data_IF_626298041570
#
_entry.id   IF_626298041570
#
_cell.length_a   1.000
_cell.length_b   1.000
_cell.length_c   1.000
_cell.angle_alpha   90.00
_cell.angle_beta   90.00
_cell.angle_gamma   90.00
#
_symmetry.space_group_name_H-M   'P 1'
#
loop_
_entity.id
_entity.type
_entity.pdbx_description
1 polymer ?
#
# COMPACT_ATOMS: atom_id res chain seq x y z
N UNK A 1 -29.51 29.17 14.48
CA UNK A 1 -27.95 29.62 13.81
C UNK A 1 -27.26 28.48 14.72
N UNK A 2 -26.15 27.98 13.97
CA UNK A 2 -25.33 26.85 14.39
C UNK A 2 -25.34 26.64 16.07
N UNK A 3 -25.75 25.55 16.78
CA UNK A 3 -24.67 25.19 17.83
C UNK A 3 -23.21 24.36 17.53
N UNK A 4 -22.42 25.41 18.47
CA UNK A 4 -21.10 25.30 18.38
C UNK A 4 -20.77 24.13 18.85
N UNK A 5 -20.23 22.38 18.25
CA UNK A 5 -19.84 21.47 18.46
C UNK A 5 -18.90 21.49 19.87
N UNK A 6 -19.38 21.24 20.93
CA UNK A 6 -18.59 21.22 22.33
C UNK A 6 -17.19 20.85 21.57
N UNK A 7 -15.76 21.23 21.93
CA UNK A 7 -14.59 20.92 21.85
C UNK A 7 -14.22 19.61 21.91
N UNK A 8 -14.95 19.01 23.10
CA UNK A 8 -15.13 17.21 23.01
C UNK A 8 -15.03 16.89 21.73
N UNK A 9 -16.66 16.90 21.29
CA UNK A 9 -17.24 16.19 20.00
C UNK A 9 -16.39 16.76 18.57
N UNK A 10 -15.79 18.17 18.73
CA UNK A 10 -14.76 18.24 17.24
C UNK A 10 -13.58 17.93 17.56
N UNK A 11 -13.20 17.36 18.29
CA UNK A 11 -11.84 16.75 18.63
C UNK A 11 -12.05 15.25 18.26
N UNK A 12 -13.33 14.70 18.98
CA UNK A 12 -13.47 13.28 18.23
C UNK A 12 -13.71 13.39 16.97
N UNK A 13 -14.59 13.78 16.52
CA UNK A 13 -14.78 14.32 14.86
C UNK A 13 -13.93 14.03 13.99
N UNK A 14 -12.75 14.92 14.33
CA UNK A 14 -11.57 15.57 13.69
C UNK A 14 -10.80 13.67 13.91
N UNK A 15 -10.68 13.15 14.81
CA UNK A 15 -9.76 12.03 14.74
C UNK A 15 -10.56 10.74 14.53
N UNK A 16 -11.62 10.94 14.50
CA UNK A 16 -12.65 9.30 13.41
C UNK A 16 -11.92 9.94 11.82
N UNK A 17 -12.25 11.32 11.80
CA UNK A 17 -11.80 11.55 10.56
C UNK A 17 -10.16 11.44 9.58
N UNK A 18 -9.49 11.67 10.34
CA UNK A 18 -8.34 11.28 10.45
C UNK A 18 -7.83 9.68 10.34
N UNK A 19 -8.63 9.15 11.29
CA UNK A 19 -8.44 7.80 11.19
C UNK A 19 -8.66 6.69 9.88
N UNK A 20 -10.36 7.22 9.45
CA UNK A 20 -10.81 7.50 7.94
C UNK A 20 -9.69 7.54 6.76
N UNK A 21 -9.20 8.78 6.72
CA UNK A 21 -8.46 8.97 5.88
C UNK A 21 -7.51 8.51 5.64
N UNK A 22 -6.18 7.90 6.81
CA UNK A 22 -5.64 7.15 6.86
C UNK A 22 -5.79 5.85 6.63
N UNK A 23 -7.09 4.74 6.82
CA UNK A 23 -7.10 3.66 6.40
C UNK A 23 -7.52 3.81 5.04
N UNK A 24 -8.07 4.82 4.42
CA UNK A 24 -8.20 4.70 2.59
C UNK A 24 -7.18 4.68 2.29
N UNK A 25 -6.38 5.79 2.81
CA UNK A 25 -4.92 5.83 1.78
C UNK A 25 -4.01 4.49 1.88
N UNK A 26 -4.23 3.97 3.12
CA UNK A 26 -3.33 3.00 3.41
C UNK A 26 -4.47 1.17 2.29
N UNK A 27 -5.69 1.84 2.49
CA UNK A 27 -6.12 0.66 1.11
C UNK A 27 -5.65 0.94 -0.23
N UNK A 28 -5.53 2.19 -0.36
CA UNK A 28 -5.33 2.73 -1.97
C UNK A 28 -3.55 2.42 -1.99
N UNK A 29 -2.85 2.62 -1.37
CA UNK A 29 -1.65 2.36 -1.08
C UNK A 29 -1.48 0.69 -1.69
N UNK A 30 -2.36 -0.22 -0.50
CA UNK A 30 -1.42 -1.57 -0.45
C UNK A 30 -2.52 -2.44 -1.77
N UNK A 31 -3.89 -1.61 -2.56
CA UNK A 31 -4.00 -2.40 -3.30
C UNK A 31 -3.33 -1.83 -4.73
N UNK A 32 -2.52 -0.70 -5.25
CA UNK A 32 -1.44 -0.82 -5.90
C UNK A 32 -0.39 -1.30 -5.60
N UNK A 33 -0.07 -1.55 -4.38
CA UNK A 33 1.43 -2.71 -4.45
C UNK A 33 1.19 -3.80 -4.88
N UNK A 34 -0.22 -4.40 -4.35
CA UNK A 34 -0.47 -5.65 -4.63
C UNK A 34 -1.14 -5.83 -6.05
N UNK A 35 -1.46 -4.80 -7.12
CA UNK A 35 -1.79 -5.43 -7.90
C UNK A 35 -0.60 -4.82 -8.76
N UNK A 36 0.43 -4.46 -9.04
CA UNK A 36 2.26 -4.34 -9.55
C UNK A 36 2.81 -5.21 -9.04
N UNK A 37 2.70 -6.27 -8.02
CA UNK A 37 3.01 -7.38 -7.92
C UNK A 37 3.15 -8.46 -8.83
N UNK A 38 4.01 -9.52 -9.77
CA UNK A 38 3.82 -10.31 -10.39
C UNK A 38 4.73 -11.28 -9.90
N UNK A 39 3.97 -12.65 -10.17
CA UNK A 39 4.51 -13.57 -9.80
C UNK A 39 5.52 -14.11 -10.88
N UNK A 40 6.96 -14.23 -10.69
CA UNK A 40 7.78 -15.04 -11.82
C UNK A 40 8.10 -15.90 -11.60
N UNK A 41 8.85 -16.87 -12.37
CA UNK A 41 9.08 -18.40 -12.15
C UNK A 41 10.47 -18.66 -13.04
N UNK A 42 11.05 -17.85 -14.40
CA UNK A 42 11.83 -17.94 -15.01
C UNK A 42 12.67 -16.16 -15.09
N UNK A 43 13.83 -16.08 -15.54
CA UNK A 43 14.55 -14.71 -15.81
C UNK A 43 14.16 -14.08 -17.00
N UNK A 44 13.38 -14.53 -17.73
CA UNK A 44 12.77 -14.08 -18.72
C UNK A 44 11.72 -13.16 -18.54
N UNK A 45 10.62 -13.80 -17.74
CA UNK A 45 9.47 -13.25 -16.48
C UNK A 45 10.06 -11.85 -16.34
N UNK A 46 10.83 -12.13 -15.06
CA UNK A 46 11.48 -11.29 -14.16
C UNK A 46 11.87 -10.33 -15.40
N UNK A 47 12.39 -10.12 -16.31
CA UNK A 47 13.08 -8.86 -17.26
C UNK A 47 11.70 -8.15 -17.66
N UNK A 48 10.43 -8.84 -18.24
CA UNK A 48 9.58 -8.65 -18.64
C UNK A 48 8.82 -7.75 -17.53
N UNK A 49 8.69 -8.16 -16.08
CA UNK A 49 8.31 -7.31 -15.25
C UNK A 49 9.14 -6.03 -14.95
N UNK A 50 10.30 -6.20 -14.77
CA UNK A 50 11.13 -4.98 -14.76
C UNK A 50 10.57 -4.01 -15.90
N UNK A 51 10.46 -4.53 -17.29
CA UNK A 51 10.51 -3.58 -18.27
C UNK A 51 9.38 -2.86 -18.00
N UNK A 52 8.27 -3.09 -17.37
CA UNK A 52 7.11 -3.24 -17.52
C UNK A 52 6.60 -2.07 -15.94
N UNK A 53 7.26 -1.73 -15.56
CA UNK A 53 7.89 -1.15 -14.36
C UNK A 53 6.97 -1.59 -12.99
N UNK A 54 6.70 -3.45 -12.82
CA UNK A 54 6.24 -3.76 -11.92
C UNK A 54 7.66 -4.53 -11.36
N UNK A 55 6.91 -4.87 -9.84
CA UNK A 55 7.87 -5.80 -8.98
C UNK A 55 7.01 -7.41 -9.10
N UNK A 56 8.69 -7.83 -9.19
CA UNK A 56 8.80 -9.87 -9.74
C UNK A 56 8.40 -9.97 -8.32
N UNK A 57 7.86 -11.38 -7.67
CA UNK A 57 8.05 -11.90 -6.61
C UNK A 57 8.35 -13.57 -7.59
N UNK A 58 9.86 -14.17 -7.40
CA UNK A 58 9.86 -15.08 -7.70
C UNK A 58 10.20 -16.35 -6.96
N UNK A 59 9.89 -17.78 -7.05
CA UNK A 59 11.01 -18.62 -6.40
C UNK A 59 12.53 -18.57 -6.22
N UNK A 60 13.43 -18.14 -5.44
CA UNK A 60 14.34 -17.83 -5.19
C UNK A 60 14.15 -18.64 -3.30
N UNK A 61 14.63 -19.51 -3.08
CA UNK A 61 15.77 -20.00 -1.70
C UNK A 61 14.61 -19.27 -0.82
N UNK A 62 13.29 -20.06 -0.43
CA UNK A 62 13.14 -20.28 0.99
C UNK A 62 13.13 -19.08 1.66
N UNK A 63 13.39 -17.45 1.36
CA UNK A 63 13.03 -16.44 1.65
C UNK A 63 12.45 -15.60 1.10
N UNK A 64 11.30 -15.25 0.73
CA UNK A 64 10.00 -14.45 0.16
C UNK A 64 11.00 -13.08 0.22
N UNK A 65 11.11 -12.27 -0.52
CA UNK A 65 11.31 -10.87 -0.60
C UNK A 65 12.32 -10.28 -0.92
N UNK A 66 12.61 -10.16 -2.34
CA UNK A 66 13.99 -9.39 -2.67
C UNK A 66 13.53 -7.82 -3.24
N UNK A 67 12.08 -7.26 -3.20
CA UNK A 67 11.82 -6.04 -3.61
C UNK A 67 11.02 -5.57 -3.00
N UNK A 68 10.72 -5.73 -1.70
CA UNK A 68 10.24 -4.87 -0.62
C UNK A 68 10.91 -3.88 0.36
N UNK A 69 12.20 -3.79 0.55
CA UNK A 69 13.24 -3.22 0.90
C UNK A 69 13.60 -2.15 0.66
N UNK A 70 13.92 -1.71 -1.25
CA UNK A 70 14.20 -0.73 -1.89
C UNK A 70 13.63 0.54 -1.32
N UNK A 71 12.20 0.59 -0.51
CA UNK A 71 11.99 2.00 -0.40
C UNK A 71 10.90 2.17 0.69
N UNK A 72 11.21 1.43 2.07
CA UNK A 72 10.72 1.90 3.28
C UNK A 72 11.70 2.22 4.46
#
# INVERSE_FOLDING_TARGET
MQALMDSSTLAAYVKDLLDEIQSSLLGRATSFRDSNIVDVSSYDELKEAIAQGKWARGPCCALVMFVLICNL
#
